data_IF_139530454036
#
_entry.id   IF_139530454036
#
_cell.length_a   1.000
_cell.length_b   1.000
_cell.length_c   1.000
_cell.angle_alpha   90.00
_cell.angle_beta   90.00
_cell.angle_gamma   90.00
#
_symmetry.space_group_name_H-M   'P 1'
#
loop_
_entity.id
_entity.type
_entity.pdbx_description
1 polymer ?
#
# COMPACT_ATOMS: atom_id res chain seq x y z
N UNK A 1 -13.87 1.50 -37.25
CA UNK A 1 -12.80 0.37 -36.97
C UNK A 1 -11.78 1.16 -35.88
N UNK A 2 -11.39 0.41 -35.07
CA UNK A 2 -10.83 1.37 -34.36
C UNK A 2 -9.25 0.18 -34.13
N UNK A 3 -8.53 1.01 -34.27
CA UNK A 3 -6.99 0.64 -34.63
C UNK A 3 -5.98 1.06 -33.44
N UNK A 4 -5.19 -0.19 -32.42
CA UNK A 4 -4.78 0.16 -31.59
C UNK A 4 -3.42 -0.21 -32.10
N UNK A 5 -2.31 0.68 -31.78
CA UNK A 5 -0.61 0.79 -32.19
C UNK A 5 0.19 1.00 -31.06
N UNK A 6 1.15 0.52 -31.54
CA UNK A 6 2.40 0.30 -30.69
C UNK A 6 2.98 2.03 -30.44
N UNK A 7 3.29 2.15 -29.07
CA UNK A 7 3.91 3.90 -29.05
C UNK A 7 5.01 4.23 -29.57
N UNK A 8 5.84 2.43 -29.41
CA UNK A 8 7.49 2.74 -30.19
C UNK A 8 7.41 2.83 -31.18
N UNK A 9 7.01 2.36 -32.21
CA UNK A 9 7.06 2.43 -33.59
C UNK A 9 5.75 2.50 -34.27
N UNK A 10 4.84 2.77 -33.86
CA UNK A 10 3.23 2.96 -34.54
C UNK A 10 3.02 1.80 -35.32
N UNK A 11 3.59 0.65 -35.44
CA UNK A 11 3.23 -0.53 -36.01
C UNK A 11 1.56 -0.95 -34.95
N UNK A 12 0.78 -1.34 -36.24
CA UNK A 12 -0.56 -1.67 -35.24
C UNK A 12 -0.56 -3.17 -34.89
N UNK A 13 -1.14 -2.88 -33.29
CA UNK A 13 -0.92 -3.95 -32.79
C UNK A 13 -2.89 -5.05 -33.22
N UNK A 14 -3.83 -4.48 -32.61
CA UNK A 14 -5.10 -4.92 -32.65
C UNK A 14 -6.25 -3.54 -33.80
N UNK A 15 -6.65 -4.34 -34.05
CA UNK A 15 -7.98 -3.77 -35.11
C UNK A 15 -9.20 -4.59 -34.60
N UNK A 16 -10.28 -3.38 -33.64
CA UNK A 16 -11.52 -3.99 -33.59
C UNK A 16 -12.33 -3.14 -34.38
N UNK A 17 -13.89 -4.09 -34.30
CA UNK A 17 -15.02 -3.81 -34.91
C UNK A 17 -15.77 -2.51 -33.81
N UNK A 18 -16.07 -1.59 -34.23
CA UNK A 18 -16.08 -0.25 -33.86
C UNK A 18 -15.57 1.08 -33.56
N UNK A 19 -15.85 1.61 -32.61
CA UNK A 19 -15.12 2.86 -32.47
C UNK A 19 -14.71 3.09 -31.07
N UNK A 20 -14.68 1.35 -29.92
CA UNK A 20 -14.65 2.30 -28.87
C UNK A 20 -14.03 1.00 -27.94
N UNK A 21 -13.27 1.26 -26.95
CA UNK A 21 -12.33 0.12 -26.44
C UNK A 21 -13.55 -0.27 -25.19
N UNK A 22 -14.60 0.66 -24.89
CA UNK A 22 -15.54 0.26 -23.53
C UNK A 22 -16.51 -0.86 -23.75
N UNK A 23 -16.08 -1.54 -22.81
CA UNK A 23 -16.82 -2.71 -22.61
C UNK A 23 -16.08 -4.02 -23.82
N UNK A 24 -14.72 -3.88 -24.26
CA UNK A 24 -14.62 -4.36 -25.38
C UNK A 24 -13.99 -5.64 -24.84
N UNK A 25 -13.96 -6.64 -25.66
CA UNK A 25 -13.83 -8.13 -25.01
C UNK A 25 -11.87 -7.98 -25.48
N UNK A 26 -11.25 -8.07 -24.87
CA UNK A 26 -10.04 -7.51 -25.03
C UNK A 26 -9.02 -8.91 -24.29
N UNK A 27 -10.20 -10.28 -23.40
CA UNK A 27 -8.95 -10.98 -22.73
C UNK A 27 -8.24 -11.38 -23.61
N UNK A 28 -6.83 -11.72 -23.34
CA UNK A 28 -5.42 -12.61 -23.66
C UNK A 28 -5.06 -11.99 -25.00
N UNK A 29 -5.85 -10.93 -24.87
CA UNK A 29 -4.93 -9.88 -26.16
C UNK A 29 -3.26 -9.71 -25.95
N UNK A 30 -2.62 -9.46 -26.87
CA UNK A 30 -1.16 -8.78 -26.90
C UNK A 30 -0.68 -7.57 -26.87
N UNK A 31 -1.18 -6.73 -26.06
CA UNK A 31 -1.42 -5.08 -26.03
C UNK A 31 0.25 -4.60 -25.44
N UNK A 32 1.45 -5.38 -25.73
CA UNK A 32 2.59 -4.90 -25.34
C UNK A 32 2.95 -4.08 -25.97
N UNK A 33 3.41 -2.65 -25.44
CA UNK A 33 3.68 -1.40 -26.01
C UNK A 33 2.55 -0.54 -26.58
N UNK A 34 1.37 -0.77 -26.26
CA UNK A 34 -0.12 -0.19 -26.83
C UNK A 34 -0.39 1.33 -26.46
N UNK A 35 -0.47 2.14 -27.33
CA UNK A 35 -0.87 3.61 -26.94
C UNK A 35 -1.73 3.21 -26.71
N UNK A 36 -2.32 3.55 -25.47
CA UNK A 36 -3.96 3.46 -24.79
C UNK A 36 -3.80 4.84 -24.29
N UNK A 37 -3.17 5.80 -24.33
CA UNK A 37 -2.97 7.39 -23.82
C UNK A 37 -4.77 7.77 -24.05
N UNK A 38 -4.99 7.86 -22.59
CA UNK A 38 -7.00 8.92 -22.81
C UNK A 38 -7.88 7.84 -22.74
N UNK A 39 -7.34 6.58 -23.40
CA UNK A 39 -8.30 5.52 -23.94
C UNK A 39 -9.63 5.53 -22.74
N UNK A 40 -10.85 5.05 -23.53
CA UNK A 40 -12.20 4.53 -22.85
C UNK A 40 -12.18 3.33 -22.79
N UNK A 41 -11.48 2.31 -21.74
CA UNK A 41 -11.45 1.02 -21.34
C UNK A 41 -12.54 0.66 -20.56
N UNK A 42 -13.35 1.12 -19.80
CA UNK A 42 -14.27 1.09 -18.80
C UNK A 42 -15.43 0.39 -19.03
N UNK A 43 -15.48 -1.06 -17.78
CA UNK A 43 -15.78 -2.12 -18.31
C UNK A 43 -15.53 -2.93 -18.98
N UNK A 44 -14.33 -2.59 -19.66
CA UNK A 44 -13.49 -3.59 -20.48
C UNK A 44 -12.87 -5.07 -20.34
N UNK A 45 -13.20 -6.12 -20.70
CA UNK A 45 -12.33 -7.29 -20.53
C UNK A 45 -11.40 -7.50 -20.82
N UNK A 46 -9.99 -7.53 -20.26
CA UNK A 46 -8.75 -7.22 -20.04
C UNK A 46 -8.27 -8.39 -19.33
N UNK A 47 -8.93 -10.03 -18.95
CA UNK A 47 -8.22 -10.74 -17.96
C UNK A 47 -7.22 -11.57 -18.90
N UNK A 48 -6.28 -11.56 -18.46
CA UNK A 48 -4.71 -12.26 -19.05
C UNK A 48 -4.45 -11.59 -20.02
N UNK A 49 -4.51 -10.14 -20.53
CA UNK A 49 -4.18 -9.60 -20.89
C UNK A 49 -2.09 -8.74 -20.83
N UNK A 50 -1.43 -9.03 -21.90
CA UNK A 50 0.05 -8.42 -21.88
C UNK A 50 -0.33 -6.85 -21.94
N UNK A 51 -0.35 -6.35 -21.32
CA UNK A 51 -0.13 -4.45 -21.09
C UNK A 51 1.13 -4.39 -20.77
N UNK A 52 2.39 -5.16 -20.71
CA UNK A 52 3.40 -4.96 -20.55
C UNK A 52 3.91 -3.69 -21.03
N UNK A 53 5.12 -2.51 -20.56
CA UNK A 53 4.76 -1.41 -21.20
C UNK A 53 4.26 -0.47 -21.89
N UNK A 54 3.01 -0.89 -21.86
CA UNK A 54 1.59 0.03 -22.16
C UNK A 54 1.60 1.34 -21.72
N UNK A 55 1.39 1.96 -22.71
CA UNK A 55 1.20 3.59 -22.44
C UNK A 55 -0.50 4.10 -21.90
N UNK A 56 -0.79 4.08 -20.62
CA UNK A 56 -2.08 4.23 -20.31
C UNK A 56 -2.42 5.56 -19.38
N UNK A 57 -1.36 6.19 -19.78
CA UNK A 57 -1.99 8.20 -19.23
C UNK A 57 -2.92 8.47 -19.68
N UNK A 58 -3.40 8.61 -18.56
CA UNK A 58 -5.12 9.50 -18.10
C UNK A 58 -5.76 8.36 -19.11
N UNK A 59 -5.89 7.33 -18.79
CA UNK A 59 -6.82 6.02 -19.40
C UNK A 59 -8.08 5.80 -18.38
N UNK A 60 -9.20 5.55 -18.84
CA UNK A 60 -9.99 5.02 -17.75
C UNK A 60 -10.51 3.61 -18.00
N UNK A 61 -10.10 3.36 -17.04
CA UNK A 61 -10.26 1.40 -16.83
C UNK A 61 -11.51 1.09 -15.84
N UNK A 62 -12.39 2.06 -15.63
CA UNK A 62 -12.82 2.16 -14.25
C UNK A 62 -13.92 0.98 -14.36
N UNK A 63 -14.37 0.01 -13.20
CA UNK A 63 -14.85 -1.57 -13.25
C UNK A 63 -14.31 -2.49 -14.52
N UNK A 64 -13.40 -2.02 -15.20
CA UNK A 64 -12.86 -3.18 -15.81
C UNK A 64 -12.41 -4.22 -14.96
N UNK A 65 -12.35 -5.47 -15.83
CA UNK A 65 -11.59 -6.61 -15.49
C UNK A 65 -10.32 -6.90 -15.75
N UNK A 66 -8.97 -7.35 -15.20
CA UNK A 66 -7.84 -7.31 -15.33
C UNK A 66 -7.37 -8.65 -14.53
N UNK A 67 -8.18 -9.66 -14.17
CA UNK A 67 -7.58 -10.69 -13.36
C UNK A 67 -6.52 -11.50 -14.23
N UNK A 68 -5.42 -11.46 -13.62
CA UNK A 68 -3.97 -12.21 -14.19
C UNK A 68 -3.47 -11.95 -15.45
N UNK A 69 -3.48 -10.04 -15.26
CA UNK A 69 -3.49 -9.18 -16.75
C UNK A 69 -1.64 -8.99 -16.18
N UNK A 70 -0.97 -8.81 -17.54
CA UNK A 70 0.37 -8.41 -17.02
C UNK A 70 0.48 -7.04 -17.14
N UNK A 71 0.46 -5.94 -16.37
CA UNK A 71 0.68 -4.77 -16.57
C UNK A 71 2.15 -4.45 -16.23
N UNK A 72 2.94 -5.08 -16.16
CA UNK A 72 4.44 -4.81 -15.69
C UNK A 72 5.12 -3.02 -16.32
N UNK A 73 5.90 -2.39 -15.85
CA UNK A 73 6.32 -1.30 -16.55
C UNK A 73 5.54 -0.46 -17.61
N UNK A 74 4.08 -0.37 -17.24
CA UNK A 74 3.16 0.44 -17.96
C UNK A 74 2.98 1.58 -17.27
N UNK A 75 2.84 2.41 -18.18
CA UNK A 75 2.68 4.23 -17.35
C UNK A 75 1.45 4.39 -17.68
N UNK A 76 1.17 4.31 -16.13
CA UNK A 76 -0.36 5.00 -15.41
C UNK A 76 -0.41 5.87 -14.85
N UNK A 77 0.04 6.78 -15.35
CA UNK A 77 -0.15 8.45 -15.02
C UNK A 77 -1.25 9.07 -15.67
N UNK A 78 -1.67 9.45 -14.44
CA UNK A 78 -3.82 10.05 -14.40
C UNK A 78 -4.57 8.88 -14.60
N UNK A 79 -4.16 7.33 -14.84
CA UNK A 79 -5.50 6.69 -15.15
C UNK A 79 -5.92 6.28 -13.92
N UNK A 80 -7.29 6.06 -14.46
CA UNK A 80 -8.79 5.70 -13.59
C UNK A 80 -8.93 3.86 -13.65
N UNK A 81 -8.24 3.60 -12.31
CA UNK A 81 -8.53 1.67 -12.05
C UNK A 81 -9.86 1.91 -11.04
N UNK A 82 -10.55 3.25 -10.61
CA UNK A 82 -11.34 2.41 -10.01
C UNK A 82 -12.22 1.60 -9.75
N UNK A 83 -12.73 0.77 -8.90
CA UNK A 83 -13.33 -0.27 -9.01
C UNK A 83 -13.09 -1.59 -10.29
N UNK A 84 -12.03 -1.20 -10.34
CA UNK A 84 -11.59 -2.42 -11.38
C UNK A 84 -11.25 -3.70 -10.90
N UNK A 85 -10.98 -4.94 -11.29
CA UNK A 85 -10.61 -6.25 -10.74
C UNK A 85 -9.49 -6.93 -11.09
N UNK A 86 -8.56 -6.80 -10.25
CA UNK A 86 -7.25 -6.75 -10.65
C UNK A 86 -6.32 -7.74 -9.69
N UNK A 87 -7.35 -8.86 -9.44
CA UNK A 87 -6.32 -10.48 -8.75
C UNK A 87 -6.05 -10.71 -9.11
N UNK A 88 -4.91 -11.36 -9.22
CA UNK A 88 -3.53 -11.89 -8.97
C UNK A 88 -3.18 -11.25 -10.13
N UNK A 89 -3.31 -9.93 -10.93
CA UNK A 89 -2.31 -8.81 -11.65
C UNK A 89 -1.21 -8.57 -11.91
N UNK A 90 -0.02 -8.67 -12.78
CA UNK A 90 1.37 -7.99 -12.47
C UNK A 90 1.20 -6.85 -12.75
N UNK A 91 1.81 -5.69 -11.84
CA UNK A 91 1.63 -4.57 -11.99
C UNK A 91 2.81 -3.95 -11.49
N UNK A 92 4.14 -4.94 -11.73
CA UNK A 92 5.21 -4.21 -11.11
C UNK A 92 6.46 -3.12 -11.68
N UNK A 93 6.54 -2.55 -11.53
CA UNK A 93 7.50 -1.35 -11.78
C UNK A 93 6.72 0.07 -12.30
N UNK A 94 5.77 -0.04 -12.20
CA UNK A 94 4.89 0.88 -12.71
C UNK A 94 5.25 2.32 -12.06
N UNK A 95 4.80 3.14 -13.32
CA UNK A 95 5.40 4.39 -12.67
C UNK A 95 4.73 5.38 -12.58
N UNK A 96 4.19 6.38 -11.68
CA UNK A 96 3.30 7.57 -11.43
C UNK A 96 4.15 8.52 -12.00
N UNK A 97 4.66 9.11 -12.99
CA UNK A 97 5.92 10.29 -13.26
C UNK A 97 5.38 11.65 -12.60
N UNK A 98 4.35 11.79 -12.22
CA UNK A 98 4.01 13.30 -12.12
C UNK A 98 2.76 12.87 -10.91
N UNK A 99 3.79 12.62 -9.74
CA UNK A 99 2.77 13.28 -8.23
C UNK A 99 2.05 14.74 -8.17
N UNK A 100 0.87 15.04 -8.30
CA UNK A 100 0.28 16.16 -8.10
C UNK A 100 -0.72 16.59 -8.76
N UNK A 101 -0.72 16.65 -10.22
CA UNK A 101 -2.30 17.41 -10.57
C UNK A 101 -3.40 16.36 -11.20
N UNK A 102 -3.25 15.44 -11.59
CA UNK A 102 -3.82 13.83 -11.81
C UNK A 102 -3.30 12.38 -11.18
N UNK A 103 -4.15 12.19 -9.93
CA UNK A 103 -3.66 11.20 -9.05
C UNK A 103 -4.02 9.49 -9.54
N UNK A 104 -3.73 8.87 -10.02
CA UNK A 104 -3.72 7.78 -10.42
C UNK A 104 -4.96 6.96 -9.12
N UNK A 105 -5.63 6.12 -9.24
CA UNK A 105 -7.26 5.80 -8.32
C UNK A 105 -7.04 4.67 -8.65
N UNK A 106 -7.00 3.46 -7.41
CA UNK A 106 -7.56 2.30 -7.46
C UNK A 106 -8.34 2.46 -6.18
N UNK A 107 -9.19 3.21 -6.20
CA UNK A 107 -10.42 3.39 -4.87
C UNK A 107 -11.09 2.19 -5.78
N UNK A 108 -11.28 1.32 -4.36
CA UNK A 108 -12.88 0.32 -4.55
C UNK A 108 -12.08 -0.72 -5.15
N UNK A 109 -10.76 -0.82 -5.64
CA UNK A 109 -10.35 -1.56 -6.91
C UNK A 109 -10.09 -3.01 -6.36
N UNK A 110 -10.22 -4.50 -6.60
CA UNK A 110 -10.03 -5.46 -6.06
C UNK A 110 -8.48 -6.32 -6.57
N UNK A 111 -6.87 -5.82 -6.01
CA UNK A 111 -5.64 -6.14 -6.18
C UNK A 111 -5.44 -7.18 -5.03
N UNK A 112 -6.40 -8.37 -4.94
CA UNK A 112 -6.12 -9.41 -4.31
C UNK A 112 -4.71 -10.65 -5.01
N UNK A 113 -4.12 -10.36 -4.37
CA UNK A 113 -2.26 -11.46 -4.58
C UNK A 113 -2.11 -10.19 -5.51
N UNK A 114 -2.10 -9.27 -6.02
CA UNK A 114 -1.41 -8.58 -6.81
C UNK A 114 -0.01 -8.06 -6.65
N UNK A 115 0.91 -8.24 -7.30
CA UNK A 115 2.35 -7.69 -7.59
C UNK A 115 2.96 -6.38 -7.88
N UNK A 116 2.70 -5.40 -6.73
CA UNK A 116 3.14 -4.29 -7.07
C UNK A 116 4.58 -3.78 -6.76
N UNK A 117 5.47 -4.46 -6.66
CA UNK A 117 6.64 -4.66 -6.39
C UNK A 117 7.59 -2.93 -7.02
N UNK A 118 8.13 -2.13 -5.85
CA UNK A 118 8.97 -1.07 -6.40
C UNK A 118 8.22 -0.18 -7.68
N UNK A 119 7.02 -0.33 -6.93
CA UNK A 119 5.95 0.90 -8.04
C UNK A 119 6.32 2.28 -7.54
N UNK A 120 6.15 3.36 -8.22
CA UNK A 120 5.57 4.52 -7.44
C UNK A 120 4.72 4.57 -7.98
N UNK A 121 3.82 4.88 -6.18
CA UNK A 121 2.50 4.85 -6.33
C UNK A 121 2.44 6.03 -5.49
N UNK A 122 3.30 7.10 -5.47
CA UNK A 122 2.79 8.24 -4.22
C UNK A 122 1.98 8.87 -4.38
N UNK A 123 1.08 9.36 -3.50
CA UNK A 123 -0.22 9.87 -3.78
C UNK A 123 -1.32 9.56 -4.69
N UNK A 124 -1.46 8.39 -4.83
CA UNK A 124 -2.54 7.81 -5.22
C UNK A 124 -3.26 7.09 -4.21
N UNK A 125 -4.66 7.21 -4.71
CA UNK A 125 -5.64 6.69 -3.85
C UNK A 125 -5.81 5.12 -3.93
N UNK A 126 -6.16 4.32 -2.80
CA UNK A 126 -6.54 3.03 -2.57
C UNK A 126 -7.88 2.92 -1.74
N UNK A 127 -8.26 4.27 -1.20
CA UNK A 127 -9.46 4.09 -0.36
C UNK A 127 -10.38 2.93 -0.91
N UNK A 128 -11.14 2.31 0.32
CA UNK A 128 -11.80 0.87 0.32
C UNK A 128 -11.04 -0.06 -1.17
N UNK A 129 -10.25 0.07 -1.15
CA UNK A 129 -9.25 -1.08 -2.46
C UNK A 129 -9.19 -2.37 -1.16
N UNK A 130 -9.06 -3.83 -1.78
CA UNK A 130 -9.09 -5.01 -1.41
C UNK A 130 -7.36 -5.20 -1.90
N UNK A 131 -6.77 -5.30 -0.64
CA UNK A 131 -5.15 -5.74 -1.27
C UNK A 131 -4.98 -7.16 -0.66
N UNK A 132 -5.75 -7.28 -0.44
CA UNK A 132 -5.30 -8.99 0.10
C UNK A 132 -3.90 -9.44 -0.25
N UNK A 133 -3.55 -10.05 0.54
CA UNK A 133 -2.06 -10.90 0.13
C UNK A 133 -1.29 -10.13 -0.91
N UNK A 134 -1.82 -9.30 -1.15
CA UNK A 134 -0.35 -8.12 -2.25
C UNK A 134 0.67 -7.78 -1.93
N UNK A 135 1.50 -7.46 -2.80
CA UNK A 135 3.00 -7.65 -2.83
C UNK A 135 3.49 -6.01 -2.96
N UNK A 136 3.55 -5.18 -2.26
CA UNK A 136 3.34 -3.49 -2.22
C UNK A 136 5.55 -3.99 -1.62
N UNK A 137 6.23 -4.59 -1.59
CA UNK A 137 7.59 -4.45 -1.54
C UNK A 137 8.40 -2.99 -2.40
N UNK A 138 8.82 -2.29 -1.12
CA UNK A 138 9.92 -1.54 -1.37
C UNK A 138 9.03 -0.62 -3.07
N UNK A 139 7.57 -0.15 -2.62
CA UNK A 139 7.12 0.48 -3.29
C UNK A 139 7.36 2.13 -2.49
N UNK A 140 6.87 3.01 -3.68
CA UNK A 140 7.13 4.49 -3.03
C UNK A 140 5.38 4.98 -2.81
N UNK A 141 4.55 4.84 -1.47
CA UNK A 141 3.59 5.09 -0.79
C UNK A 141 3.43 6.54 -0.31
N UNK A 142 4.04 7.14 -0.90
CA UNK A 142 4.38 8.36 0.51
C UNK A 142 3.37 9.96 0.22
N UNK A 143 2.52 9.64 0.70
CA UNK A 143 1.18 10.26 1.16
C UNK A 143 -0.37 9.75 0.05
N UNK A 144 0.44 8.41 -0.14
CA UNK A 144 -0.98 7.61 -0.51
C UNK A 144 -2.37 7.51 0.67
N UNK A 145 -3.07 7.18 -0.52
CA UNK A 145 -4.35 7.03 0.47
C UNK A 145 -5.14 5.57 0.77
N UNK A 146 -4.79 5.11 1.99
CA UNK A 146 -5.10 3.18 2.10
C UNK A 146 -6.74 3.47 3.16
N UNK A 147 -7.46 5.22 3.34
CA UNK A 147 -8.27 4.83 3.97
C UNK A 147 -9.44 3.89 3.95
N UNK A 148 -9.56 2.85 5.08
CA UNK A 148 -10.93 1.87 5.10
C UNK A 148 -9.99 0.96 3.82
N UNK A 149 -9.29 0.59 3.45
CA UNK A 149 -8.37 -0.44 2.91
C UNK A 149 -8.33 -2.03 3.49
N UNK A 150 -8.69 -3.13 2.80
CA UNK A 150 -8.20 -4.16 2.97
C UNK A 150 -6.91 -4.85 3.07
N UNK A 151 -5.91 -4.71 4.02
CA UNK A 151 -4.25 -4.87 3.56
C UNK A 151 -3.93 -6.38 4.24
N UNK A 152 -5.10 -6.81 4.33
CA UNK A 152 -4.83 -8.36 5.01
C UNK A 152 -3.77 -9.05 4.62
N UNK A 153 -2.79 -9.43 5.24
CA UNK A 153 -1.82 -11.05 5.10
C UNK A 153 -1.18 -10.03 3.73
N UNK A 154 -0.99 -8.60 3.56
CA UNK A 154 -0.45 -7.91 2.52
C UNK A 154 1.45 -7.91 3.09
N UNK A 155 2.44 -8.08 1.89
CA UNK A 155 3.61 -7.37 2.08
C UNK A 155 3.72 -5.89 1.93
N UNK A 156 4.44 -4.89 2.62
CA UNK A 156 4.43 -3.56 2.74
C UNK A 156 6.33 -3.37 3.04
N UNK A 157 6.85 -4.75 3.14
CA UNK A 157 8.64 -4.64 3.62
C UNK A 157 9.25 -3.52 2.82
N UNK A 158 10.05 -3.37 3.71
CA UNK A 158 11.16 -1.72 2.97
C UNK A 158 10.13 -0.52 2.45
N UNK A 159 8.55 -0.60 2.33
CA UNK A 159 7.80 0.26 1.56
C UNK A 159 7.90 1.88 2.23
N UNK A 160 7.74 2.68 1.52
CA UNK A 160 7.59 4.36 1.74
C UNK A 160 6.31 4.65 2.03
N UNK A 161 5.68 4.76 3.58
CA UNK A 161 4.85 5.34 3.83
C UNK A 161 4.65 6.51 4.41
N UNK A 162 5.46 7.49 4.65
CA UNK A 162 5.94 8.31 4.99
C UNK A 162 4.81 9.49 4.67
N UNK A 163 3.95 10.07 5.63
CA UNK A 163 2.53 11.04 5.21
C UNK A 163 1.45 10.31 4.80
N UNK A 164 1.34 8.58 4.27
CA UNK A 164 0.29 7.89 3.91
C UNK A 164 -0.62 7.79 5.08
N UNK A 165 -2.44 7.77 4.78
CA UNK A 165 -3.31 7.41 5.33
C UNK A 165 -3.69 6.19 5.13
N UNK A 166 -3.45 5.43 6.61
CA UNK A 166 -3.68 3.90 6.65
C UNK A 166 -5.45 4.64 7.57
N UNK A 167 -6.19 5.19 7.89
CA UNK A 167 -7.09 5.58 8.62
C UNK A 167 -8.42 4.22 8.71
N UNK A 168 -8.63 3.68 10.17
CA UNK A 168 -9.55 2.76 9.72
C UNK A 168 -8.89 1.24 8.35
N UNK A 169 -8.09 0.96 8.13
CA UNK A 169 -7.61 0.16 7.51
C UNK A 169 -7.11 -0.84 8.05
N UNK A 170 -7.89 -2.35 7.48
CA UNK A 170 -7.20 -3.46 7.88
C UNK A 170 -5.64 -3.95 7.52
N UNK A 171 -4.98 -3.76 8.80
CA UNK A 171 -3.21 -4.64 8.34
C UNK A 171 -3.19 -5.88 9.22
N UNK A 172 -4.22 -6.49 9.57
CA UNK A 172 -4.07 -7.84 9.91
C UNK A 172 -3.29 -8.80 9.08
N UNK A 173 -2.68 -9.38 10.32
CA UNK A 173 -1.15 -10.12 9.23
C UNK A 173 -0.16 -9.37 8.20
N UNK A 174 -0.52 -8.07 8.34
CA UNK A 174 0.55 -7.68 7.13
C UNK A 174 1.74 -7.60 7.52
N UNK A 175 3.14 -7.66 6.89
CA UNK A 175 4.48 -7.80 7.07
C UNK A 175 4.96 -6.22 6.41
N UNK A 176 5.08 -5.19 7.97
CA UNK A 176 6.18 -4.11 7.46
C UNK A 176 7.41 -3.94 7.92
N UNK A 177 7.91 -4.90 7.77
CA UNK A 177 9.61 -5.00 7.89
C UNK A 177 10.02 -3.92 7.07
N UNK A 178 10.59 -3.07 8.14
CA UNK A 178 11.82 -2.01 7.31
C UNK A 178 10.41 -0.98 6.92
N UNK A 179 9.37 -0.84 6.82
CA UNK A 179 8.64 0.71 6.51
C UNK A 179 8.90 1.56 7.13
N UNK A 180 8.77 2.73 6.15
CA UNK A 180 8.55 3.75 6.68
C UNK A 180 7.51 4.68 6.52
N UNK A 181 6.87 4.66 8.03
CA UNK A 181 5.74 4.95 8.53
C UNK A 181 5.74 6.66 9.00
N UNK A 182 6.51 7.45 8.83
CA UNK A 182 6.92 8.62 9.69
C UNK A 182 5.93 9.78 9.64
N UNK A 183 4.77 10.28 10.14
CA UNK A 183 4.08 10.98 9.94
C UNK A 183 2.55 10.45 9.40
N UNK A 184 2.47 9.07 9.49
CA UNK A 184 1.11 8.59 8.49
C UNK A 184 -0.19 8.24 9.82
N UNK A 185 -1.45 8.01 8.78
CA UNK A 185 -1.98 8.46 9.64
C UNK A 185 -2.48 6.69 9.51
N UNK A 186 -2.05 6.32 10.94
CA UNK A 186 -2.78 5.19 11.29
C UNK A 186 -4.18 4.66 12.63
N UNK A 187 -4.96 5.96 12.76
CA UNK A 187 -5.86 5.84 13.60
C UNK A 187 -6.98 5.13 13.06
N UNK A 188 -7.43 4.12 14.21
CA UNK A 188 -8.62 3.42 13.78
C UNK A 188 -7.77 2.17 13.14
N UNK A 189 -6.46 2.25 12.88
CA UNK A 189 -5.73 0.65 11.79
C UNK A 189 -5.86 -0.40 12.93
N UNK A 190 -6.53 -1.53 11.99
CA UNK A 190 -6.26 -3.21 12.83
C UNK A 190 -4.84 -3.15 12.03
N UNK A 191 -3.99 -3.80 13.48
CA UNK A 191 -2.53 -4.06 13.03
C UNK A 191 -2.32 -5.45 13.70
N UNK A 192 -3.49 -6.44 14.22
CA UNK A 192 -3.30 -7.27 14.98
C UNK A 192 -2.74 -8.25 13.97
N UNK A 193 -1.69 -9.34 14.65
CA UNK A 193 -0.32 -9.69 13.96
C UNK A 193 0.14 -9.87 12.84
N UNK A 194 0.31 -8.29 12.78
CA UNK A 194 0.71 -7.58 12.00
C UNK A 194 2.73 -7.85 12.63
N UNK A 195 3.36 -7.45 11.59
CA UNK A 195 4.83 -7.74 11.63
C UNK A 195 5.41 -5.93 11.45
N UNK A 196 5.85 -5.26 12.58
CA UNK A 196 6.43 -4.14 12.63
C UNK A 196 8.21 -4.05 12.73
N UNK A 197 9.01 -4.78 12.08
CA UNK A 197 10.20 -5.03 12.66
C UNK A 197 10.84 -4.00 11.65
N UNK A 198 11.91 -3.26 12.51
CA UNK A 198 12.66 -1.93 12.15
C UNK A 198 11.95 -0.75 11.61
N UNK A 199 11.04 -1.11 11.48
CA UNK A 199 9.98 0.11 11.20
C UNK A 199 10.03 1.49 11.87
N UNK A 200 9.80 2.96 10.66
CA UNK A 200 10.12 3.97 11.49
C UNK A 200 8.68 4.91 11.83
N UNK A 201 8.39 5.03 12.99
CA UNK A 201 7.03 5.85 13.52
C UNK A 201 7.23 6.91 13.76
N UNK A 202 8.10 7.67 13.79
CA UNK A 202 8.50 9.13 14.53
C UNK A 202 7.40 9.74 13.55
N UNK A 203 6.48 10.73 14.81
CA UNK A 203 4.88 11.44 14.45
C UNK A 203 4.04 10.43 13.94
N UNK A 204 3.91 8.98 13.24
CA UNK A 204 3.09 8.70 13.01
C UNK A 204 1.89 8.96 13.87
N UNK A 205 0.55 8.82 13.36
CA UNK A 205 -0.58 8.84 14.17
C UNK A 205 -1.53 7.58 14.54
N UNK A 206 -1.54 7.03 15.70
CA UNK A 206 -1.50 5.66 16.05
C UNK A 206 -3.44 5.53 17.35
N UNK A 207 -3.82 6.56 17.76
CA UNK A 207 -5.15 6.69 18.27
C UNK A 207 -6.13 5.75 17.69
N UNK A 208 -6.68 5.20 18.78
CA UNK A 208 -7.43 4.01 18.17
C UNK A 208 -7.28 2.30 17.21
N UNK A 209 -5.76 2.74 17.50
CA UNK A 209 -5.37 1.38 16.40
C UNK A 209 -5.53 0.72 17.46
N UNK A 210 -5.92 -0.75 16.86
CA UNK A 210 -5.75 -1.54 17.40
C UNK A 210 -4.42 -2.86 16.88
N UNK A 211 -3.57 -3.30 18.35
CA UNK A 211 -2.77 -3.86 18.64
C UNK A 211 -3.16 -5.51 18.78
N UNK A 212 -3.33 -6.37 18.58
CA UNK A 212 -3.04 -7.64 19.68
C UNK A 212 -2.49 -8.77 18.71
N UNK A 213 -1.16 -9.21 19.07
CA UNK A 213 -0.49 -9.74 18.89
C UNK A 213 0.84 -9.38 17.87
N UNK A 214 0.55 -8.28 17.91
CA UNK A 214 1.28 -7.36 16.76
C UNK A 214 3.18 -7.62 17.39
N UNK A 215 3.43 -8.23 16.31
CA UNK A 215 5.15 -8.03 16.52
C UNK A 215 5.81 -6.51 16.29
N UNK A 216 6.66 -5.66 17.21
CA UNK A 216 7.06 -4.57 17.22
C UNK A 216 8.57 -4.90 17.45
N UNK A 217 9.62 -4.62 16.85
CA UNK A 217 10.81 -5.10 16.94
C UNK A 217 11.80 -4.58 16.65
N UNK A 218 13.07 -3.24 17.00
CA UNK A 218 13.73 -2.32 16.58
C UNK A 218 12.94 -1.33 16.27
N UNK A 219 11.96 -0.76 16.38
CA UNK A 219 11.44 0.61 16.26
C UNK A 219 12.12 1.47 17.23
N UNK A 220 12.92 2.29 16.90
CA UNK A 220 13.70 2.83 17.95
C UNK A 220 13.10 4.16 18.82
N UNK A 221 11.98 5.14 17.58
CA UNK A 221 11.34 6.20 17.37
C UNK A 221 9.82 5.67 17.62
N UNK A 222 9.49 4.54 18.57
CA UNK A 222 7.93 4.67 19.10
C UNK A 222 7.61 5.52 19.60
N UNK A 223 8.23 5.85 21.02
CA UNK A 223 7.86 7.06 21.60
C UNK A 223 7.99 8.32 20.84
N UNK A 224 8.54 9.00 19.97
CA UNK A 224 7.74 9.76 19.18
C UNK A 224 6.50 9.90 18.30
N UNK A 225 5.67 8.64 18.34
CA UNK A 225 4.04 8.56 17.63
C UNK A 225 3.30 9.53 18.73
N UNK A 226 2.37 9.37 17.97
CA UNK A 226 1.23 10.48 18.85
C UNK A 226 -0.08 8.99 18.73
N UNK A 227 -0.57 9.12 20.20
CA UNK A 227 -1.71 8.65 20.79
C UNK A 227 -1.14 7.06 20.98
N UNK A 228 0.16 6.60 21.80
CA UNK A 228 0.02 5.69 22.04
C UNK A 228 -0.70 5.30 23.41
N UNK A 229 -1.10 6.51 24.01
CA UNK A 229 -2.31 6.16 25.08
C UNK A 229 -3.41 5.75 24.86
N UNK A 230 -3.90 5.91 23.59
CA UNK A 230 -5.18 5.16 23.18
C UNK A 230 -4.92 4.18 22.26
N UNK A 231 -4.20 3.40 22.45
CA UNK A 231 -4.01 2.00 21.47
C UNK A 231 -5.64 0.99 22.18
N UNK A 232 -5.80 0.07 21.28
CA UNK A 232 -6.38 -1.05 21.47
C UNK A 232 -5.94 -2.24 21.82
N UNK A 233 -5.50 -2.43 22.32
CA UNK A 233 -4.43 -3.53 22.60
C UNK A 233 -5.72 -4.59 23.37
N UNK A 234 -5.03 -5.77 22.37
CA UNK A 234 -5.54 -7.30 22.52
C UNK A 234 -4.92 -8.08 22.95
N UNK A 235 -4.29 -9.40 22.60
CA UNK A 235 -3.61 -10.07 22.99
C UNK A 235 -2.30 -9.80 23.42
N UNK A 236 -1.26 -9.96 23.69
CA UNK A 236 0.14 -9.77 24.29
C UNK A 236 0.93 -9.22 22.71
N UNK A 237 1.58 -8.20 22.71
CA UNK A 237 2.44 -8.02 21.70
C UNK A 237 3.69 -8.56 21.74
N UNK A 238 4.46 -8.80 20.84
CA UNK A 238 5.46 -8.64 21.21
C UNK A 238 6.31 -7.57 20.70
N UNK A 239 6.88 -6.89 21.81
CA UNK A 239 7.68 -5.75 21.99
C UNK A 239 9.18 -5.89 22.31
N UNK A 240 9.93 -5.19 21.51
CA UNK A 240 11.63 -5.49 22.00
C UNK A 240 11.94 -4.46 22.70
N UNK A 241 13.30 -4.51 23.82
CA UNK A 241 13.66 -4.14 24.58
C UNK A 241 14.11 -2.90 23.56
N UNK A 242 14.85 -2.74 22.53
CA UNK A 242 15.52 -1.92 21.73
C UNK A 242 14.17 -0.96 21.09
N UNK A 243 13.03 -1.49 21.28
CA UNK A 243 12.08 -0.24 20.44
C UNK A 243 11.34 0.46 21.51
N UNK A 244 11.39 0.24 22.72
CA UNK A 244 11.34 1.00 24.21
C UNK A 244 12.10 1.68 24.65
N UNK A 245 13.60 1.16 24.86
CA UNK A 245 14.74 1.70 25.30
C UNK A 245 15.33 2.99 25.23
N UNK A 246 14.70 3.53 24.07
CA UNK A 246 15.12 5.12 23.37
C UNK A 246 14.16 5.89 24.32
N UNK A 247 13.12 6.00 24.32
CA UNK A 247 11.88 6.73 24.73
C UNK A 247 11.22 6.43 25.94
N UNK A 248 12.02 5.11 27.03
CA UNK A 248 11.07 4.88 28.00
C UNK A 248 10.44 5.51 29.17
N UNK A 249 11.14 6.99 29.15
CA UNK A 249 10.78 7.71 29.76
C UNK A 249 9.44 8.63 29.76
N UNK A 250 9.15 8.82 28.16
CA UNK A 250 7.87 9.36 27.80
C UNK A 250 6.96 8.09 27.65
N UNK A 251 7.20 6.90 27.62
CA UNK A 251 6.40 5.51 27.78
C UNK A 251 5.35 5.30 28.83
N UNK A 252 3.83 5.72 29.13
CA UNK A 252 3.39 5.23 30.81
C UNK A 252 3.60 3.78 31.10
N UNK A 253 3.20 3.29 32.47
CA UNK A 253 3.52 1.96 32.78
C UNK A 253 2.89 1.13 32.62
N UNK A 254 1.61 1.51 31.80
CA UNK A 254 0.27 1.12 31.95
C UNK A 254 0.45 0.36 30.10
N UNK A 255 0.88 1.11 29.46
CA UNK A 255 1.10 0.97 28.24
C UNK A 255 2.31 -0.15 28.34
N UNK A 256 3.74 -0.36 29.03
CA UNK A 256 4.78 -1.03 29.14
C UNK A 256 4.16 -2.18 29.70
N UNK A 257 3.27 -2.36 30.75
CA UNK A 257 2.88 -3.16 30.97
C UNK A 257 1.63 -4.36 29.70
N UNK A 258 1.06 -3.43 29.39
CA UNK A 258 0.34 -3.97 28.16
C UNK A 258 1.10 -4.59 27.08
N UNK A 259 2.61 -4.01 27.15
CA UNK A 259 3.76 -4.67 25.73
C UNK A 259 4.42 -5.92 26.83
N UNK A 260 4.16 -6.38 27.86
CA UNK A 260 4.26 -7.68 28.27
C UNK A 260 5.90 -7.13 29.23
N UNK A 261 6.01 -6.05 29.56
CA UNK A 261 7.27 -5.66 30.24
C UNK A 261 6.75 -6.24 32.18
N UNK A 262 7.49 -6.74 32.20
CA UNK A 262 7.01 -6.75 34.18
C UNK A 262 7.74 -5.67 34.77
N UNK A 263 7.00 -5.11 35.94
CA UNK A 263 6.78 -4.11 36.73
C UNK A 263 8.99 -3.48 37.26
N UNK A 264 9.55 -4.83 37.48
CA UNK A 264 10.82 -5.02 37.84
C UNK A 264 11.50 -4.71 36.74
N UNK A 265 11.62 -4.78 35.69
CA UNK A 265 11.91 -4.76 33.99
C UNK A 265 11.57 -2.91 34.24
N UNK A 266 10.65 -2.73 34.09
CA UNK A 266 10.19 -1.05 33.74
C UNK A 266 11.08 -0.49 34.49
N UNK A 267 10.86 -0.57 36.26
CA UNK A 267 11.94 0.41 37.15
C UNK A 267 13.43 0.12 36.51
N UNK A 268 13.88 -0.85 36.50
CA UNK A 268 15.28 -1.23 35.62
C UNK A 268 15.75 -0.21 34.29
N UNK A 269 14.66 -0.48 33.54
CA UNK A 269 14.69 0.39 32.59
C UNK A 269 14.85 2.10 32.64
N UNK A 270 13.66 2.32 33.81
CA UNK A 270 13.72 4.13 33.96
C UNK A 270 15.14 4.01 34.74
N UNK A 271 15.63 2.62 35.49
CA UNK A 271 17.06 3.73 36.46
C UNK A 271 17.99 4.20 35.25
N UNK A 272 18.03 3.50 33.75
CA UNK A 272 19.67 4.18 32.98
C UNK A 272 19.12 5.36 32.99
N UNK A 273 19.85 6.41 32.85
CA UNK A 273 19.70 8.23 32.46
C UNK A 273 19.82 7.99 31.20
N UNK A 274 18.07 8.52 30.87
CA UNK A 274 18.42 9.38 29.56
C UNK A 274 19.44 9.87 28.91
N UNK A 275 20.03 9.28 27.42
CA UNK A 275 21.51 9.48 26.93
C UNK A 275 20.22 11.05 26.07
N UNK A 276 21.34 12.24 26.57
CA UNK A 276 21.62 13.32 26.00
C UNK A 276 21.41 13.10 23.90
N UNK A 277 20.40 13.25 23.61
CA UNK A 277 20.60 12.80 21.62
C UNK A 277 21.86 14.23 21.59
#
# INVERSE_FOLDING_TARGET
MLTVRRWDSGATILELPGDALASAPLAREVLLYADLRGADLRGADLRGTDLCQADLRGASLAGATLIGADVTLADLEATDLSRTSLGDARLQAINIRRPGAMRTTFAGADLTRATLKHSNLSASSFADAILKRADLTRCDLRGADFTGADLSDATLAFANLAGASLRGASLVGATLTGAALEGADLRDADLSLATLNGVRLAGAQLAGSVWSRTALVRAPDLHRAHGLDQLVLGEPCGVDLASVRTGIHDLSDELLDAFGFEPAEIRALRAVPARAD
#
